data_IF_430042627453
#
_entry.id   IF_430042627453
#
_cell.length_a   1.000
_cell.length_b   1.000
_cell.length_c   1.000
_cell.angle_alpha   90.00
_cell.angle_beta   90.00
_cell.angle_gamma   90.00
#
_symmetry.space_group_name_H-M   'P 1'
#
loop_
_entity.id
_entity.type
_entity.pdbx_description
1 polymer ?
#
# COMPACT_ATOMS: atom_id res chain seq x y z
N UNK A 1 -1.93 -37.33 2.04
CA UNK A 1 -1.38 -36.52 1.03
C UNK A 1 -2.12 -34.95 1.00
N UNK A 2 -2.02 -34.59 2.32
CA UNK A 2 -2.86 -33.08 2.62
C UNK A 2 -1.34 -31.85 3.14
N UNK A 3 0.01 -32.30 3.20
CA UNK A 3 0.96 -31.16 3.48
C UNK A 3 1.11 -30.14 2.20
N UNK A 4 1.30 -31.09 1.09
CA UNK A 4 1.60 -29.92 -0.16
C UNK A 4 0.77 -29.03 -0.60
N UNK A 5 -1.04 -29.58 -0.72
CA UNK A 5 -1.46 -28.63 -1.03
C UNK A 5 -2.34 -27.32 -0.05
N UNK A 6 -1.90 -27.46 1.20
CA UNK A 6 -2.00 -26.42 2.02
C UNK A 6 -0.68 -25.14 2.10
N UNK A 7 0.38 -25.77 1.69
CA UNK A 7 1.80 -24.93 1.31
C UNK A 7 0.93 -24.42 0.35
N UNK A 8 0.90 -24.55 -0.85
CA UNK A 8 0.45 -23.59 -1.83
C UNK A 8 -0.54 -23.19 -1.58
N UNK A 9 -1.27 -22.44 -0.66
CA UNK A 9 -2.60 -22.10 -0.82
C UNK A 9 -2.52 -20.87 0.01
N UNK A 10 -1.67 -20.81 0.75
CA UNK A 10 -1.08 -20.05 1.85
C UNK A 10 0.10 -19.00 1.28
N UNK A 11 0.79 -19.38 0.75
CA UNK A 11 1.85 -18.86 0.28
C UNK A 11 1.84 -17.59 -0.90
N UNK A 12 0.98 -17.67 -1.70
CA UNK A 12 0.33 -17.13 -2.79
C UNK A 12 -0.20 -15.93 -2.25
N UNK A 13 -0.82 -15.70 -1.77
CA UNK A 13 -1.79 -14.95 -0.99
C UNK A 13 -0.53 -13.80 0.29
N UNK A 14 -0.29 -14.71 0.95
CA UNK A 14 0.72 -14.06 2.18
C UNK A 14 1.91 -13.17 1.33
N UNK A 15 2.38 -13.24 -0.44
CA UNK A 15 4.05 -13.10 -0.95
C UNK A 15 2.73 -12.02 -1.75
N UNK A 16 1.91 -11.67 -2.07
CA UNK A 16 1.11 -10.90 -2.77
C UNK A 16 1.13 -9.39 -1.69
N UNK A 17 0.86 -9.98 -0.35
CA UNK A 17 0.74 -8.86 0.54
C UNK A 17 1.82 -8.34 0.69
N UNK A 18 2.91 -9.38 1.32
CA UNK A 18 4.35 -8.77 1.23
C UNK A 18 4.63 -7.72 0.37
N UNK A 19 4.69 -8.74 -0.86
CA UNK A 19 5.08 -7.32 -2.27
C UNK A 19 3.98 -6.29 -2.41
N UNK A 20 3.21 -5.61 -1.87
CA UNK A 20 2.47 -4.70 -1.91
C UNK A 20 2.83 -3.71 -0.63
N UNK A 21 3.18 -4.42 0.20
CA UNK A 21 3.13 -3.86 1.91
C UNK A 21 5.18 -3.31 1.97
N UNK A 22 5.80 -4.05 0.97
CA UNK A 22 7.18 -3.98 1.70
C UNK A 22 7.76 -4.15 0.49
N UNK A 23 7.83 -4.74 -0.65
CA UNK A 23 8.77 -4.48 -2.14
C UNK A 23 8.20 -3.05 -2.54
N UNK A 24 7.18 -2.91 -3.04
CA UNK A 24 6.80 -1.77 -3.29
C UNK A 24 7.23 -0.45 -3.05
N UNK A 25 7.23 -0.51 -1.61
CA UNK A 25 7.53 0.85 -0.91
C UNK A 25 8.99 1.02 -0.97
N UNK A 26 9.58 -0.10 -1.09
CA UNK A 26 11.26 -0.04 -1.02
C UNK A 26 11.89 -0.22 -2.32
N UNK A 27 11.14 -0.35 -3.08
CA UNK A 27 11.14 0.16 -4.75
C UNK A 27 10.86 1.42 -5.07
N UNK A 28 10.43 2.08 -4.26
CA UNK A 28 9.77 3.98 -4.66
C UNK A 28 11.46 4.54 -3.78
N UNK A 29 11.59 4.09 -2.69
CA UNK A 29 12.78 4.44 -1.95
C UNK A 29 14.16 4.27 -2.94
N UNK A 30 14.10 3.12 -2.95
CA UNK A 30 15.46 3.05 -4.19
C UNK A 30 15.24 3.70 -5.35
N UNK A 31 14.54 3.95 -5.99
CA UNK A 31 14.34 4.52 -7.07
C UNK A 31 14.54 5.84 -6.98
N UNK A 32 14.05 6.47 -5.54
CA UNK A 32 14.48 7.59 -5.37
C UNK A 32 15.74 8.04 -4.57
N UNK A 33 16.94 7.32 -4.16
CA UNK A 33 18.36 7.46 -4.09
C UNK A 33 18.73 7.47 -5.63
N UNK A 34 18.21 6.95 -6.41
CA UNK A 34 18.82 7.18 -7.67
C UNK A 34 18.18 7.76 -8.76
N UNK A 35 17.70 8.67 -8.37
CA UNK A 35 17.11 9.92 -9.39
C UNK A 35 17.54 11.52 -8.55
N UNK A 36 18.42 12.15 -9.15
CA UNK A 36 18.61 13.54 -8.11
C UNK A 36 16.87 14.31 -8.22
N UNK A 37 16.46 14.72 -7.02
CA UNK A 37 15.21 15.75 -6.93
C UNK A 37 15.20 16.57 -8.08
N UNK A 38 14.57 16.42 -9.20
CA UNK A 38 14.00 17.47 -10.28
C UNK A 38 13.27 18.83 -9.22
N UNK A 39 13.44 20.05 -9.37
CA UNK A 39 12.65 20.76 -8.84
C UNK A 39 11.46 21.00 -9.88
N UNK A 40 10.55 20.40 -9.17
CA UNK A 40 8.90 20.59 -9.51
C UNK A 40 8.57 21.63 -9.69
N UNK A 41 8.26 22.38 -10.21
CA UNK A 41 7.29 23.84 -10.00
C UNK A 41 5.69 23.60 -9.20
N UNK A 42 6.03 24.39 -7.73
CA UNK A 42 4.81 24.13 -6.92
C UNK A 42 3.38 23.97 -7.52
N UNK A 43 2.95 23.00 -7.75
CA UNK A 43 1.39 22.29 -8.10
C UNK A 43 0.85 21.72 -6.52
N UNK A 44 0.10 22.11 -6.06
CA UNK A 44 -0.15 21.40 -4.92
C UNK A 44 -0.62 20.00 -4.90
N UNK A 45 -0.37 18.68 -3.99
CA UNK A 45 -0.44 17.32 -4.64
C UNK A 45 -2.17 17.18 -4.60
N UNK A 46 -2.85 16.85 -4.92
CA UNK A 46 -4.38 17.22 -6.00
C UNK A 46 -5.10 15.55 -4.92
N UNK A 47 -5.93 15.66 -4.05
CA UNK A 47 -6.38 14.34 -3.21
C UNK A 47 -6.88 13.72 -4.06
N UNK A 48 -7.95 13.96 -5.04
CA UNK A 48 -8.32 13.15 -6.07
C UNK A 48 -7.42 12.33 -6.86
N UNK A 49 -6.37 12.73 -7.17
CA UNK A 49 -5.23 11.37 -7.34
C UNK A 49 -4.71 10.75 -6.60
N UNK A 50 -4.76 10.75 -5.71
CA UNK A 50 -4.49 9.79 -4.75
C UNK A 50 -5.71 8.85 -4.14
N UNK A 51 -6.81 9.45 -4.31
CA UNK A 51 -8.18 8.46 -4.12
C UNK A 51 -8.16 7.54 -5.47
N UNK A 52 -8.33 8.50 -6.67
CA UNK A 52 -7.91 7.94 -7.84
C UNK A 52 -7.09 6.41 -8.04
N UNK A 53 -5.84 6.82 -7.25
CA UNK A 53 -4.88 5.52 -7.31
C UNK A 53 -5.23 4.42 -6.44
N UNK A 54 -5.51 4.76 -5.32
CA UNK A 54 -6.74 3.82 -3.90
C UNK A 54 -7.60 2.90 -4.77
N UNK A 55 -8.23 3.53 -5.89
CA UNK A 55 -9.35 2.96 -5.94
C UNK A 55 -9.08 1.95 -7.05
N UNK A 56 -7.99 2.05 -8.60
CA UNK A 56 -7.57 1.52 -9.55
C UNK A 56 -6.61 0.52 -8.68
N UNK A 57 -5.62 1.23 -8.43
CA UNK A 57 -4.94 -0.33 -7.19
C UNK A 57 -6.16 -1.20 -6.43
N UNK A 58 -6.66 -1.18 -5.43
CA UNK A 58 -7.57 -1.61 -5.30
C UNK A 58 -8.26 -2.75 -6.08
N UNK A 59 -9.12 -2.06 -7.05
CA UNK A 59 -9.64 -3.46 -8.16
C UNK A 59 -8.96 -4.31 -8.58
N UNK A 60 -7.61 -3.70 -9.03
CA UNK A 60 -6.67 -4.36 -9.78
C UNK A 60 -5.91 -5.72 -8.99
N UNK A 61 -5.85 -5.07 -7.22
CA UNK A 61 -5.46 -6.17 -6.54
C UNK A 61 -6.66 -6.94 -6.11
N UNK A 62 -7.62 -6.95 -6.40
CA UNK A 62 -9.26 -7.66 -5.78
C UNK A 62 -8.89 -8.70 -7.44
N UNK A 63 -9.03 -8.09 -8.58
CA UNK A 63 -9.45 -8.90 -9.63
C UNK A 63 -8.30 -9.53 -10.27
N UNK A 64 -7.05 -9.55 -9.36
CA UNK A 64 -5.90 -10.14 -9.43
C UNK A 64 -5.98 -11.28 -8.13
N UNK A 65 -6.18 -11.36 -7.23
CA UNK A 65 -6.15 -12.31 -6.34
C UNK A 65 -7.30 -13.31 -6.26
N UNK A 66 -8.34 -12.98 -7.06
CA UNK A 66 -9.51 -13.40 -7.12
C UNK A 66 -9.52 -14.35 -8.00
N UNK A 67 -8.73 -13.75 -9.44
CA UNK A 67 -9.22 -14.38 -10.68
C UNK A 67 -7.65 -15.52 -10.67
N UNK A 68 -6.47 -15.61 -9.94
CA UNK A 68 -5.44 -16.42 -9.81
C UNK A 68 -5.79 -17.50 -9.34
N UNK A 69 -6.15 -18.94 -9.78
CA UNK A 69 -6.47 -19.96 -9.48
C UNK A 69 -5.31 -21.21 -9.72
N UNK A 70 -6.08 -22.21 -9.50
CA UNK A 70 -5.47 -23.56 -9.92
C UNK A 70 -5.94 -23.59 -11.30
N UNK A 71 -4.34 -23.91 -12.04
CA UNK A 71 -4.28 -24.01 -13.78
C UNK A 71 -4.28 -22.47 -14.24
N UNK A 72 -4.04 -21.23 -14.09
CA UNK A 72 -3.18 -20.28 -14.36
C UNK A 72 -2.30 -20.29 -14.75
N UNK A 73 -2.21 -19.94 -16.64
CA UNK A 73 -1.15 -20.52 -17.33
C UNK A 73 0.07 -19.07 -16.29
N UNK A 74 1.56 -19.74 -16.24
CA UNK A 74 2.43 -19.17 -15.79
C UNK A 74 2.64 -17.84 -16.23
N UNK A 75 2.53 -17.64 -17.36
CA UNK A 75 3.17 -16.14 -18.31
C UNK A 75 1.77 -15.05 -17.77
N UNK A 76 0.56 -15.70 -17.98
CA UNK A 76 -0.63 -15.00 -17.17
C UNK A 76 -0.27 -14.69 -16.08
N UNK A 77 0.48 -15.87 -15.33
CA UNK A 77 0.39 -15.69 -13.45
C UNK A 77 1.77 -14.77 -13.53
N UNK A 78 2.81 -14.63 -14.11
CA UNK A 78 3.83 -13.83 -14.29
C UNK A 78 3.08 -12.30 -14.28
N UNK A 79 2.68 -12.16 -15.48
CA UNK A 79 1.79 -10.67 -16.05
C UNK A 79 0.97 -10.29 -14.47
N UNK A 80 0.42 -10.96 -14.05
CA UNK A 80 -0.73 -10.39 -13.04
C UNK A 80 0.07 -10.04 -11.92
N UNK A 81 1.70 -10.84 -11.43
CA UNK A 81 2.31 -10.09 -10.12
C UNK A 81 2.67 -8.97 -10.46
N UNK A 82 3.52 -8.85 -12.19
CA UNK A 82 3.97 -7.56 -12.43
C UNK A 82 3.11 -6.10 -12.80
N UNK A 83 1.53 -6.98 -12.97
CA UNK A 83 0.92 -5.72 -12.70
C UNK A 83 0.48 -4.99 -11.23
N UNK A 84 0.41 -6.38 -10.32
CA UNK A 84 0.05 -5.85 -8.82
C UNK A 84 1.66 -5.28 -8.17
N UNK A 85 2.68 -5.48 -8.49
CA UNK A 85 3.93 -5.00 -8.42
C UNK A 85 4.06 -3.19 -8.93
N UNK A 86 3.49 -3.27 -9.98
CA UNK A 86 3.88 -1.87 -10.85
C UNK A 86 3.07 -1.48 -10.19
N UNK A 87 1.03 -1.67 -10.15
CA UNK A 87 0.43 -1.00 -8.99
C UNK A 87 0.72 -0.56 -7.91
N UNK A 88 1.31 -1.52 -6.60
CA UNK A 88 1.68 -1.42 -5.57
C UNK A 88 2.40 -0.06 -5.62
N UNK A 89 3.45 0.02 -6.34
CA UNK A 89 4.91 0.79 -6.60
C UNK A 89 4.01 2.29 -6.80
N UNK A 90 2.89 2.43 -7.60
CA UNK A 90 2.20 3.95 -8.20
C UNK A 90 1.40 4.28 -6.34
N UNK A 91 0.74 3.09 -6.43
CA UNK A 91 0.15 3.00 -4.84
C UNK A 91 0.49 3.82 -3.57
N UNK A 92 2.17 3.72 -3.47
CA UNK A 92 3.00 4.40 -2.14
C UNK A 92 3.41 5.72 -3.12
N UNK A 93 3.49 6.15 -4.22
CA UNK A 93 3.41 7.18 -4.40
C UNK A 93 3.04 8.24 -3.91
N UNK A 94 1.68 8.64 -3.49
CA UNK A 94 1.02 9.67 -2.39
C UNK A 94 1.99 9.38 -1.08
N UNK A 95 2.43 8.43 -0.73
CA UNK A 95 2.93 8.58 0.66
C UNK A 95 4.51 8.84 0.77
N UNK A 96 5.47 8.10 -0.09
CA UNK A 96 6.48 7.88 0.06
C UNK A 96 7.31 8.90 -1.48
N UNK A 97 6.25 9.49 -2.34
CA UNK A 97 6.45 10.32 -3.36
C UNK A 97 7.41 11.64 -3.08
N UNK A 98 7.83 12.66 -4.09
CA UNK A 98 8.30 13.90 -3.72
C UNK A 98 7.53 14.47 -4.80
N UNK A 99 7.94 15.92 -4.09
CA UNK A 99 7.24 17.40 -4.81
C UNK A 99 5.58 17.19 -4.56
N UNK A 100 5.12 16.87 -5.88
CA UNK A 100 3.85 17.38 -6.14
C UNK A 100 2.96 15.79 -5.81
N UNK A 101 3.84 14.68 -6.40
CA UNK A 101 3.24 13.53 -6.07
C UNK A 101 2.68 12.83 -4.59
N UNK A 102 3.80 13.58 -3.82
CA UNK A 102 3.42 13.04 -2.13
C UNK A 102 2.30 14.23 -1.38
N UNK A 103 1.61 13.47 -0.59
CA UNK A 103 0.07 14.32 0.22
C UNK A 103 0.85 14.97 1.49
N UNK A 104 0.43 15.91 2.07
CA UNK A 104 0.88 16.36 3.30
C UNK A 104 1.31 15.58 4.54
N UNK A 105 1.45 15.59 5.47
CA UNK A 105 1.59 14.29 6.60
C UNK A 105 -0.09 13.65 7.10
N UNK A 106 -1.09 14.30 7.16
CA UNK A 106 -2.23 13.95 7.59
C UNK A 106 -2.82 13.26 6.43
N UNK A 107 -2.90 13.99 5.58
CA UNK A 107 -3.14 13.34 4.17
C UNK A 107 -2.58 11.88 4.23
N UNK A 108 -1.34 11.42 3.82
CA UNK A 108 -0.42 10.35 4.24
C UNK A 108 -1.14 9.29 5.34
N UNK A 109 -1.63 9.65 6.21
CA UNK A 109 -2.11 8.95 7.50
C UNK A 109 -3.60 8.60 6.73
N UNK A 110 -4.79 9.93 6.54
CA UNK A 110 -5.97 9.52 6.40
C UNK A 110 -5.79 8.01 4.70
N UNK A 111 -4.79 8.53 4.13
CA UNK A 111 -4.38 7.52 3.17
C UNK A 111 -4.60 6.35 3.15
N UNK A 112 -3.74 5.90 4.07
CA UNK A 112 -2.89 4.58 4.15
C UNK A 112 -4.22 4.23 5.55
N UNK A 113 -4.69 4.59 6.03
CA UNK A 113 -5.94 4.04 6.93
C UNK A 113 -7.14 3.81 6.37
N UNK A 114 -7.36 4.62 5.31
CA UNK A 114 -8.54 3.97 4.61
C UNK A 114 -8.12 3.21 3.67
N UNK A 115 -6.62 2.94 3.13
CA UNK A 115 -6.17 1.85 1.96
C UNK A 115 -6.20 0.41 2.85
N UNK A 116 -6.09 0.28 4.06
CA UNK A 116 -6.19 -1.30 4.72
C UNK A 116 -7.60 -1.79 4.97
N UNK A 117 -8.54 -1.11 4.90
CA UNK A 117 -9.98 -2.24 4.47
C UNK A 117 -10.11 -1.88 3.29
N UNK A 118 -9.87 -1.23 2.63
CA UNK A 118 -10.21 -1.25 0.89
C UNK A 118 -9.56 -2.73 0.30
N UNK A 119 -8.08 -2.79 0.77
CA UNK A 119 -7.48 -3.83 0.13
C UNK A 119 -7.68 -5.09 0.93
N UNK A 120 -8.06 -4.96 2.06
CA UNK A 120 -8.57 -6.48 2.56
C UNK A 120 -9.80 -7.12 2.38
N UNK A 121 -10.89 -5.98 1.66
CA UNK A 121 -11.99 -7.03 1.01
C UNK A 121 -11.93 -7.97 -0.03
N UNK A 122 -10.17 -7.81 -0.58
CA UNK A 122 -9.99 -8.89 -1.26
C UNK A 122 -9.87 -10.18 -0.50
N UNK A 123 -9.41 -9.97 0.97
CA UNK A 123 -9.23 -11.09 1.78
C UNK A 123 -10.48 -11.60 2.23
N UNK A 124 -11.31 -10.81 2.61
CA UNK A 124 -13.02 -10.87 2.89
C UNK A 124 -13.71 -11.94 1.92
N UNK A 125 -13.08 -11.40 0.60
CA UNK A 125 -14.21 -12.18 -0.43
C UNK A 125 -13.43 -13.60 -0.22
N UNK A 126 -12.02 -14.14 -0.26
CA UNK A 126 -11.35 -15.48 -0.11
C UNK A 126 -11.87 -16.39 1.15
N UNK A 127 -12.04 -15.28 2.02
CA UNK A 127 -12.66 -16.42 3.30
C UNK A 127 -14.01 -16.45 3.01
N UNK A 128 -14.43 -15.02 2.69
CA UNK A 128 -16.13 -15.89 2.18
C UNK A 128 -16.78 -16.54 1.15
N UNK A 129 -15.35 -16.97 0.46
CA UNK A 129 -15.62 -18.24 -0.72
C UNK A 129 -15.41 -19.60 -0.02
N UNK A 130 -14.93 -19.47 1.08
CA UNK A 130 -14.22 -20.74 1.64
C UNK A 130 -12.52 -20.73 1.94
N UNK A 131 -11.85 -20.10 1.36
CA UNK A 131 -10.29 -19.98 1.83
C UNK A 131 -9.98 -19.14 2.56
N UNK A 132 -10.15 -19.55 3.71
CA UNK A 132 -9.86 -18.35 4.88
C UNK A 132 -8.82 -18.94 5.21
N UNK A 133 -7.45 -19.88 5.04
CA UNK A 133 -6.43 -19.66 4.84
C UNK A 133 -5.54 -19.09 4.28
N UNK A 134 -6.07 -18.89 3.04
CA UNK A 134 -5.03 -17.84 1.80
C UNK A 134 -5.82 -16.46 2.47
N UNK A 135 -7.08 -16.38 2.51
CA UNK A 135 -8.16 -14.68 3.36
C UNK A 135 -6.79 -14.01 4.30
N UNK A 136 -6.84 -14.93 5.40
CA UNK A 136 -5.67 -14.66 6.68
C UNK A 136 -4.40 -14.17 6.32
N UNK A 137 -4.04 -14.96 5.54
CA UNK A 137 -2.31 -15.00 5.12
C UNK A 137 -2.37 -13.68 4.43
N UNK A 138 -3.28 -13.25 3.26
CA UNK A 138 -2.87 -11.83 2.97
C UNK A 138 -3.41 -11.02 4.03
N UNK A 139 -4.56 -10.87 4.81
CA UNK A 139 -4.13 -9.62 5.91
C UNK A 139 -3.09 -9.46 6.50
N UNK A 140 -2.25 -10.53 7.09
CA UNK A 140 -1.10 -10.82 7.70
C UNK A 140 0.02 -10.27 6.41
N UNK A 141 0.23 -10.60 5.26
CA UNK A 141 0.94 -10.29 4.63
C UNK A 141 0.66 -8.64 4.54
N UNK A 142 -0.09 -8.01 4.18
CA UNK A 142 -0.43 -6.89 4.48
C UNK A 142 -0.53 -5.79 6.11
N UNK A 143 -0.34 -6.10 6.61
CA UNK A 143 0.03 -5.44 8.19
C UNK A 143 1.16 -4.50 8.19
N UNK A 144 2.46 -4.77 7.25
CA UNK A 144 3.14 -3.84 7.05
C UNK A 144 2.71 -2.04 6.77
N UNK A 145 1.42 -2.11 5.95
CA UNK A 145 0.70 -0.85 5.46
C UNK A 145 0.21 -0.47 6.74
N UNK A 146 -0.45 -0.76 7.70
CA UNK A 146 -1.18 -0.39 8.81
C UNK A 146 -0.16 -0.04 10.08
N UNK A 147 1.43 -0.76 9.80
CA UNK A 147 2.20 -0.11 10.89
C UNK A 147 2.80 1.19 10.30
N UNK A 148 2.80 1.14 9.16
CA UNK A 148 3.18 2.57 8.79
C UNK A 148 2.22 3.46 8.74
N UNK A 149 0.98 3.15 8.99
CA UNK A 149 0.02 3.95 8.90
C UNK A 149 0.35 4.96 10.77
N UNK A 150 0.11 3.84 11.24
CA UNK A 150 0.65 4.08 12.76
C UNK A 150 1.33 4.67 12.90
N UNK A 151 3.16 4.64 12.18
CA UNK A 151 4.13 5.72 12.62
C UNK A 151 3.99 6.97 12.24
N UNK A 152 3.59 7.04 11.02
CA UNK A 152 2.96 8.66 9.99
C UNK A 152 2.03 9.55 10.83
N UNK A 153 1.28 8.48 11.26
CA UNK A 153 0.19 9.13 12.55
C UNK A 153 0.85 9.83 14.06
N UNK A 154 1.44 8.89 14.26
CA UNK A 154 2.59 9.25 15.63
C UNK A 154 3.08 10.31 15.19
N UNK A 155 3.72 10.51 14.29
CA UNK A 155 4.63 11.34 13.52
C UNK A 155 3.96 12.93 13.68
N UNK A 156 3.11 12.66 13.18
CA UNK A 156 2.34 13.58 12.66
C UNK A 156 1.32 14.45 13.84
N UNK A 157 1.35 13.85 15.35
CA UNK A 157 0.63 14.09 16.37
C UNK A 157 1.79 14.77 16.80
N UNK A 158 3.01 14.77 17.02
CA UNK A 158 3.93 14.97 18.06
C UNK A 158 4.60 16.33 17.37
N UNK A 159 4.45 16.68 15.47
CA UNK A 159 4.64 17.20 15.37
C UNK A 159 4.09 18.56 15.54
N UNK A 160 2.55 18.16 15.19
CA UNK A 160 1.91 19.14 16.03
C UNK A 160 1.59 19.61 17.36
N UNK A 161 2.12 18.87 18.35
CA UNK A 161 2.06 19.20 19.82
C UNK A 161 3.52 19.62 19.94
N UNK A 162 4.46 19.86 18.76
CA UNK A 162 5.53 20.57 19.14
C UNK A 162 5.41 21.86 18.70
N UNK A 163 4.62 22.63 17.39
CA UNK A 163 3.95 23.84 16.57
C UNK A 163 3.01 24.53 17.93
N UNK A 164 2.11 23.61 18.71
CA UNK A 164 1.87 24.16 19.61
C UNK A 164 2.41 24.81 21.00
N UNK A 165 3.21 23.74 21.61
CA UNK A 165 4.34 23.97 22.34
C UNK A 165 5.04 25.44 21.95
N UNK A 166 5.22 25.53 21.45
CA UNK A 166 5.98 26.77 20.80
C UNK A 166 5.91 28.47 21.29
N UNK A 167 6.44 28.52 22.24
CA UNK A 167 5.70 30.03 23.02
C UNK A 167 5.82 31.10 21.86
N UNK A 168 4.34 32.30 22.35
CA UNK A 168 3.95 32.94 21.47
C UNK A 168 4.95 34.27 21.52
N UNK A 169 6.21 34.15 21.24
CA UNK A 169 6.93 34.80 21.90
C UNK A 169 7.29 35.91 20.29
N UNK A 170 6.36 36.77 19.76
CA UNK A 170 6.09 38.18 19.25
C UNK A 170 4.66 38.09 18.70
N UNK A 171 4.18 39.06 19.77
CA UNK A 171 3.31 40.21 19.58
C UNK A 171 3.31 41.26 20.57
N UNK A 172 3.99 41.75 21.12
CA UNK A 172 3.74 43.27 22.42
C UNK A 172 4.58 44.08 21.53
#
# INVERSE_FOLDING_TARGET
>A
MTGHAMHTGIVGPALMGLITSVLAPLLVLAGHRLRPAAREPWSRPHPWRAAGILVVFAVVHAVTVLGVGPGTDPGLGLALHAAVLAGAVVFWLPVLGRGTTRLPEAGRSIYLFLACPVLDTAALALVVRGDEPAGIAMIVGMLPIGLVAIVLTLRWVAAEERVAAAPMERTR
#
